data_IF_228180465656
#
_entry.id   IF_228180465656
#
_cell.length_a   1.000
_cell.length_b   1.000
_cell.length_c   1.000
_cell.angle_alpha   90.00
_cell.angle_beta   90.00
_cell.angle_gamma   90.00
#
_symmetry.space_group_name_H-M   'P 1'
#
loop_
_entity.id
_entity.type
_entity.pdbx_description
1 polymer ?
#
# COMPACT_ATOMS: atom_id res chain seq x y z
N UNK A 1 13.87 35.18 8.49
CA UNK A 1 13.89 34.51 9.48
C UNK A 1 12.97 33.07 9.24
N UNK A 2 11.56 34.16 9.21
CA UNK A 2 10.30 33.25 9.49
C UNK A 2 10.51 32.68 7.92
N UNK A 3 10.44 33.09 6.76
CA UNK A 3 10.15 32.70 5.44
C UNK A 3 11.44 31.86 5.11
N UNK A 4 12.86 31.57 5.67
CA UNK A 4 13.46 30.51 5.49
C UNK A 4 13.16 29.23 6.22
N UNK A 5 12.48 29.32 7.64
CA UNK A 5 11.78 28.18 8.31
C UNK A 5 10.54 27.91 7.76
N UNK A 6 9.72 28.42 6.89
CA UNK A 6 8.74 28.01 6.16
C UNK A 6 9.05 27.64 5.45
N UNK A 7 9.85 27.77 4.50
CA UNK A 7 10.88 27.22 3.17
C UNK A 7 11.20 25.29 3.83
N UNK A 8 11.88 25.57 4.56
CA UNK A 8 12.36 24.16 4.72
C UNK A 8 11.35 23.06 5.81
N UNK A 9 10.48 23.62 6.16
CA UNK A 9 9.07 23.17 6.91
C UNK A 9 8.60 22.44 5.81
N UNK A 10 8.21 23.14 4.42
CA UNK A 10 7.49 22.86 3.22
C UNK A 10 8.28 21.38 2.64
N UNK A 11 9.82 21.87 2.48
CA UNK A 11 10.50 20.73 2.24
C UNK A 11 10.11 19.22 2.77
N UNK A 12 10.61 19.55 3.50
CA UNK A 12 10.73 17.95 4.97
C UNK A 12 9.02 17.52 4.93
N UNK A 13 8.05 18.31 4.65
CA UNK A 13 7.22 17.89 4.63
C UNK A 13 6.71 16.97 3.34
N UNK A 14 7.38 17.43 1.97
CA UNK A 14 7.40 16.92 1.42
C UNK A 14 7.84 15.38 0.70
N UNK A 15 8.57 15.38 1.40
CA UNK A 15 9.57 14.63 1.84
C UNK A 15 9.07 13.30 2.90
N UNK A 16 8.43 13.77 3.95
CA UNK A 16 7.80 12.63 4.66
C UNK A 16 6.36 12.32 3.89
N UNK A 17 6.01 13.27 3.09
CA UNK A 17 4.98 12.75 2.11
C UNK A 17 5.13 11.69 1.17
N UNK A 18 5.92 12.04 0.78
CA UNK A 18 6.43 10.74 -0.27
C UNK A 18 7.02 9.57 -0.10
N UNK A 19 7.62 9.44 1.47
CA UNK A 19 7.90 8.68 2.06
C UNK A 19 6.81 7.78 3.25
N UNK A 20 5.86 8.72 2.80
CA UNK A 20 4.61 8.04 4.09
C UNK A 20 3.83 7.49 2.64
N UNK A 21 3.56 7.92 1.40
CA UNK A 21 2.88 7.24 0.47
C UNK A 21 3.56 5.96 0.17
N UNK A 22 4.68 6.08 -0.25
CA UNK A 22 5.31 4.81 -0.04
C UNK A 22 5.56 3.94 0.82
N UNK A 23 5.57 4.01 2.17
CA UNK A 23 5.40 3.17 3.16
C UNK A 23 3.70 2.82 3.22
N UNK A 24 2.98 3.79 2.70
CA UNK A 24 1.41 3.36 2.57
C UNK A 24 1.37 2.40 1.58
N UNK A 25 1.61 2.38 0.12
CA UNK A 25 1.30 1.53 -0.40
C UNK A 25 1.81 0.27 -0.23
N UNK A 26 2.93 0.31 -0.24
CA UNK A 26 4.19 -0.87 0.52
C UNK A 26 3.14 -1.82 1.69
N UNK A 27 2.86 -1.41 2.50
CA UNK A 27 2.02 -2.01 3.65
C UNK A 27 0.53 -2.29 3.44
N UNK A 28 0.42 -0.99 3.12
CA UNK A 28 -1.27 -1.57 2.32
C UNK A 28 -1.71 -2.87 1.09
N UNK A 29 -0.63 -2.25 0.14
CA UNK A 29 -1.05 -2.76 -1.11
C UNK A 29 -0.71 -4.50 -0.87
N UNK A 30 0.89 -4.64 -0.50
CA UNK A 30 1.66 -5.53 -0.49
C UNK A 30 1.17 -6.73 1.16
N UNK A 31 0.97 -6.13 1.82
CA UNK A 31 0.27 -6.27 3.39
C UNK A 31 -1.42 -6.89 2.95
N UNK A 32 -2.36 -6.41 2.00
CA UNK A 32 -3.41 -6.96 2.24
C UNK A 32 -3.27 -8.25 0.96
N UNK A 33 -2.19 -8.29 -0.42
CA UNK A 33 -1.81 -8.99 -1.14
C UNK A 33 -1.72 -10.40 -0.26
N UNK A 34 -0.82 -9.95 0.68
CA UNK A 34 -0.40 -11.45 1.67
C UNK A 34 -1.09 -11.73 1.93
N UNK A 35 -2.18 -11.27 2.99
CA UNK A 35 -3.24 -11.44 3.57
C UNK A 35 -4.20 -12.15 2.57
N UNK A 36 -4.83 -11.10 1.99
CA UNK A 36 -5.47 -12.08 0.42
C UNK A 36 -5.40 -13.21 0.24
N UNK A 37 -3.82 -13.13 -0.49
CA UNK A 37 -3.41 -14.91 -0.85
C UNK A 37 -3.35 -16.28 -0.05
N UNK A 38 -2.76 -15.42 1.52
CA UNK A 38 -2.81 -16.41 2.48
C UNK A 38 -3.91 -16.51 2.83
N UNK A 39 -5.19 -16.31 2.46
CA UNK A 39 -6.79 -16.25 2.81
C UNK A 39 -7.46 -17.62 1.73
N UNK A 40 -6.81 -17.12 0.66
CA UNK A 40 -7.52 -17.77 -0.95
C UNK A 40 -6.77 -19.07 -0.74
N UNK A 41 -5.54 -19.45 -0.14
CA UNK A 41 -4.83 -20.67 -0.59
C UNK A 41 -4.75 -21.35 0.87
N UNK A 42 -5.48 -20.90 1.58
CA UNK A 42 -5.36 -21.86 2.77
C UNK A 42 -4.02 -22.08 3.74
N UNK A 43 -3.04 -20.55 3.40
CA UNK A 43 -1.84 -20.82 3.89
C UNK A 43 -1.03 -20.93 3.31
N UNK A 44 -1.12 -21.85 2.29
CA UNK A 44 0.23 -22.36 1.21
C UNK A 44 0.86 -21.04 0.15
N UNK A 45 0.15 -19.53 0.03
CA UNK A 45 0.78 -18.71 -0.53
C UNK A 45 0.25 -17.65 0.42
N UNK A 46 1.49 -16.34 0.30
CA UNK A 46 2.73 -16.66 -0.81
C UNK A 46 4.13 -16.76 0.03
N UNK A 47 5.02 -17.52 -0.82
CA UNK A 47 6.38 -17.79 -0.14
C UNK A 47 7.50 -16.67 -0.29
N UNK A 48 7.62 -16.46 0.74
CA UNK A 48 9.04 -16.15 1.33
C UNK A 48 9.89 -15.92 -0.06
N UNK A 49 10.31 -15.10 -0.56
CA UNK A 49 11.82 -15.05 -1.71
C UNK A 49 10.83 -15.42 -2.78
N UNK A 50 10.08 -16.43 -3.48
CA UNK A 50 9.35 -16.54 -4.61
C UNK A 50 8.12 -16.05 -5.14
N UNK A 51 7.43 -15.29 -4.34
CA UNK A 51 6.44 -15.10 -4.70
C UNK A 51 5.97 -13.66 -4.69
N UNK A 52 6.72 -12.41 -4.33
CA UNK A 52 6.71 -11.32 -3.96
C UNK A 52 5.64 -10.29 -4.89
N UNK A 53 6.05 -10.51 -6.30
CA UNK A 53 5.59 -9.77 -7.22
C UNK A 53 4.11 -10.18 -7.47
N UNK A 54 3.61 -11.58 -6.67
CA UNK A 54 2.41 -11.97 -6.96
C UNK A 54 1.31 -11.18 -5.86
N UNK A 55 2.35 -11.14 -4.56
CA UNK A 55 1.58 -10.85 -3.60
C UNK A 55 1.73 -9.25 -3.68
N UNK A 56 1.82 -8.34 -4.22
CA UNK A 56 1.75 -6.84 -5.15
C UNK A 56 0.35 -6.75 -6.23
N UNK A 57 0.66 -7.92 -7.20
CA UNK A 57 -0.67 -8.15 -8.02
C UNK A 57 -2.07 -8.51 -7.44
N UNK A 58 -2.02 -9.65 -6.05
CA UNK A 58 -2.82 -9.69 -5.41
C UNK A 58 -3.58 -8.66 -4.87
N UNK A 59 -3.04 -7.79 -3.90
CA UNK A 59 -2.92 -6.90 -3.19
C UNK A 59 -3.27 -5.03 -3.86
N UNK A 60 -3.32 -5.17 -5.40
CA UNK A 60 -3.87 -4.44 -6.22
C UNK A 60 -5.48 -4.82 -6.48
N UNK A 61 -5.82 -6.40 -6.77
CA UNK A 61 -6.80 -6.82 -7.08
C UNK A 61 -7.24 -6.97 -5.83
N UNK A 62 -7.30 -7.19 -4.82
CA UNK A 62 -7.77 -7.14 -3.83
C UNK A 62 -8.67 -5.84 -3.39
N UNK A 63 -7.30 -4.58 -3.41
CA UNK A 63 -8.11 -3.55 -3.24
C UNK A 63 -9.09 -2.57 -4.32
N UNK A 64 -8.91 -3.54 -5.34
CA UNK A 64 -9.61 -2.92 -7.09
C UNK A 64 -11.53 -3.46 -6.45
N UNK A 65 -11.23 -5.00 -5.95
CA UNK A 65 -12.63 -5.29 -5.40
C UNK A 65 -13.56 -4.48 -4.37
N UNK A 66 -12.81 -4.36 -3.21
CA UNK A 66 -13.15 -3.61 -1.94
C UNK A 66 -13.47 -2.42 -2.96
N UNK A 67 -13.13 -1.49 -3.56
CA UNK A 67 -13.33 0.00 -4.13
C UNK A 67 -14.68 -0.50 -5.40
N UNK A 68 -14.60 -1.41 -5.55
CA UNK A 68 -16.03 -1.84 -6.51
C UNK A 68 -17.29 -2.20 -5.76
N UNK A 69 -16.84 -2.78 -5.00
CA UNK A 69 -18.00 -3.56 -3.89
C UNK A 69 -18.39 -2.09 -2.97
N UNK A 70 -17.62 -1.21 -2.12
CA UNK A 70 -18.37 0.16 -1.76
C UNK A 70 -19.10 0.67 -2.93
N UNK A 71 -18.69 1.42 -4.30
CA UNK A 71 -19.05 1.69 -4.88
C UNK A 71 -20.61 1.17 -5.53
N UNK A 72 -20.93 -0.06 -5.51
CA UNK A 72 -21.96 -0.69 -5.51
C UNK A 72 -22.90 -0.26 -4.27
N UNK A 73 -22.74 -0.62 -3.46
CA UNK A 73 -23.33 -0.47 -2.32
C UNK A 73 -23.73 0.97 -1.63
N UNK A 74 -22.63 1.84 -2.73
CA UNK A 74 -23.17 3.57 -2.48
C UNK A 74 -23.88 4.16 -3.17
#
# INVERSE_FOLDING_TARGET
MEEVAEGIGRFFLNILKWVFIDAILEFFIRGLGYISLKIVTFGKYPRKGRDEGRSVIAGFVTLALILVLIGMTN
#
